data_IF_253261300603
#
_entry.id   IF_253261300603
#
_cell.length_a   1.000
_cell.length_b   1.000
_cell.length_c   1.000
_cell.angle_alpha   90.00
_cell.angle_beta   90.00
_cell.angle_gamma   90.00
#
_symmetry.space_group_name_H-M   'P 1'
#
loop_
_entity.id
_entity.type
_entity.pdbx_description
1 polymer ?
#
# COMPACT_ATOMS: atom_id res chain seq x y z
N UNK A 1 1.00 -7.69 19.97
CA UNK A 1 0.37 -7.69 18.17
C UNK A 1 -0.16 -6.66 17.61
N UNK A 2 0.24 -5.79 17.46
CA UNK A 2 -0.31 -4.43 16.82
C UNK A 2 -0.26 -4.35 15.10
N UNK A 3 -1.29 -3.61 14.53
CA UNK A 3 -1.55 -3.41 12.79
C UNK A 3 -0.33 -2.12 12.79
N UNK A 4 0.41 -2.01 11.62
CA UNK A 4 1.10 -0.95 11.35
C UNK A 4 0.80 -0.79 9.49
N UNK A 5 1.68 0.19 8.99
CA UNK A 5 1.52 0.79 7.75
C UNK A 5 2.46 1.09 6.90
N UNK A 6 3.21 1.15 5.81
CA UNK A 6 3.83 2.41 5.30
C UNK A 6 3.48 2.11 3.76
N UNK A 7 3.45 2.77 2.64
CA UNK A 7 3.85 2.54 0.97
C UNK A 7 5.07 2.93 0.64
N UNK A 8 5.12 2.54 -0.91
CA UNK A 8 5.71 3.54 -1.73
C UNK A 8 7.13 3.37 -0.84
N UNK A 9 8.05 1.79 -0.60
CA UNK A 9 8.96 1.43 -0.31
C UNK A 9 10.33 1.75 -1.48
N UNK A 10 9.89 1.36 -2.72
CA UNK A 10 10.43 1.98 -3.49
C UNK A 10 12.15 0.93 -4.01
N UNK A 11 11.65 -0.33 -3.27
CA UNK A 11 13.62 -0.92 -3.57
C UNK A 11 13.64 -1.74 -4.38
N UNK A 12 14.85 -1.57 -5.27
CA UNK A 12 15.75 -1.71 -5.87
C UNK A 12 17.00 -2.52 -6.17
N UNK A 13 16.73 -3.40 -5.61
CA UNK A 13 18.25 -4.87 -4.65
C UNK A 13 18.71 -5.40 -6.22
N UNK A 14 17.12 -5.26 -6.84
CA UNK A 14 17.18 -6.17 -7.93
C UNK A 14 17.11 -5.46 -9.48
N UNK A 15 17.74 -4.34 -9.23
CA UNK A 15 17.87 -2.76 -10.23
C UNK A 15 17.77 -1.57 -9.46
N UNK A 16 19.16 -2.19 -9.50
CA UNK A 16 20.15 -0.76 -8.40
C UNK A 16 20.31 0.51 -9.58
N UNK A 17 20.05 0.27 -10.78
CA UNK A 17 20.22 1.48 -11.46
C UNK A 17 18.72 2.11 -10.97
N UNK A 18 17.56 2.11 -10.83
CA UNK A 18 16.60 2.79 -10.10
C UNK A 18 16.51 3.20 -9.21
N UNK A 19 17.55 3.48 -8.24
CA UNK A 19 17.14 3.97 -6.90
C UNK A 19 16.81 5.18 -7.01
N UNK A 20 16.30 5.06 -5.62
CA UNK A 20 15.36 6.38 -5.30
C UNK A 20 16.62 7.54 -4.44
N UNK A 21 17.71 7.22 -3.98
CA UNK A 21 18.51 8.03 -3.13
C UNK A 21 19.25 9.42 -3.94
N UNK A 22 18.86 9.07 -5.16
CA UNK A 22 19.18 10.75 -5.82
C UNK A 22 17.69 11.70 -5.66
N UNK A 23 16.89 11.46 -5.01
CA UNK A 23 15.86 12.61 -4.91
C UNK A 23 16.17 12.67 -3.33
N UNK A 24 15.67 13.75 -3.02
CA UNK A 24 15.86 14.69 -1.57
C UNK A 24 14.90 13.78 -0.70
N UNK A 25 15.48 13.69 0.56
CA UNK A 25 14.46 13.06 1.60
C UNK A 25 14.82 11.41 1.27
N UNK A 26 15.30 10.56 0.11
CA UNK A 26 15.77 9.44 0.07
C UNK A 26 16.90 8.60 0.25
N UNK A 27 17.84 9.90 1.00
CA UNK A 27 18.98 9.14 1.38
C UNK A 27 19.00 8.04 1.77
N UNK A 28 19.95 6.60 1.49
CA UNK A 28 20.19 5.66 2.41
C UNK A 28 18.61 5.30 3.21
N UNK A 29 18.02 5.22 2.15
CA UNK A 29 16.30 4.85 2.68
C UNK A 29 16.05 3.89 2.75
N UNK A 30 16.57 2.83 1.98
CA UNK A 30 16.33 1.35 2.96
C UNK A 30 17.36 0.98 4.21
N UNK A 31 18.24 1.62 4.22
CA UNK A 31 19.08 1.13 5.49
C UNK A 31 18.19 1.53 6.79
N UNK A 32 17.75 2.89 6.67
CA UNK A 32 16.72 4.33 7.06
C UNK A 32 15.39 3.36 7.37
N UNK A 33 15.00 2.62 6.33
CA UNK A 33 13.82 1.39 6.59
C UNK A 33 13.89 0.44 7.39
N UNK A 34 14.85 -0.58 7.04
CA UNK A 34 15.57 -1.43 7.90
C UNK A 34 15.59 -1.44 9.36
N UNK A 35 16.29 -0.34 9.51
CA UNK A 35 16.34 0.55 11.15
C UNK A 35 15.07 0.46 11.72
N UNK A 36 14.29 1.38 11.14
CA UNK A 36 12.65 1.88 11.44
C UNK A 36 11.86 0.83 12.16
N UNK A 37 12.10 -0.54 10.93
CA UNK A 37 11.20 -1.65 10.88
C UNK A 37 11.61 -2.61 12.14
N UNK A 38 12.93 -2.65 12.21
CA UNK A 38 13.61 -3.34 13.44
C UNK A 38 12.82 -2.67 15.34
N UNK A 39 13.42 -1.17 15.14
CA UNK A 39 13.30 -0.75 16.16
C UNK A 39 11.78 -0.18 16.47
N UNK A 40 10.51 -0.95 15.25
CA UNK A 40 9.09 -0.98 15.65
C UNK A 40 8.39 -1.85 15.39
N UNK A 41 8.54 -2.64 14.99
CA UNK A 41 7.80 -4.36 14.33
C UNK A 41 8.43 -5.66 15.10
N UNK A 42 7.62 -6.15 15.87
CA UNK A 42 8.08 -7.42 15.95
C UNK A 42 7.20 -8.61 15.00
N UNK A 43 8.24 -9.62 15.57
CA UNK A 43 7.12 -10.79 14.82
C UNK A 43 5.71 -11.31 15.09
N UNK A 44 4.75 -10.66 16.15
CA UNK A 44 3.98 -11.16 16.13
C UNK A 44 2.85 -9.77 15.30
N UNK A 45 3.72 -9.01 15.01
CA UNK A 45 2.87 -7.81 14.63
C UNK A 45 2.45 -7.87 12.75
N UNK A 46 1.06 -7.53 12.44
CA UNK A 46 1.15 -7.09 10.94
C UNK A 46 1.58 -5.76 10.48
N UNK A 47 2.13 -5.93 9.38
CA UNK A 47 2.04 -4.65 8.63
C UNK A 47 1.69 -4.95 7.21
N UNK A 48 0.55 -3.40 6.43
CA UNK A 48 0.43 -3.29 5.43
C UNK A 48 1.07 -2.53 4.30
N UNK A 49 1.58 -3.03 3.08
CA UNK A 49 2.30 -2.44 2.43
C UNK A 49 1.49 -1.74 1.14
N UNK A 50 1.35 -0.48 1.16
CA UNK A 50 0.53 0.26 0.54
C UNK A 50 1.01 0.31 -1.11
N UNK A 51 1.87 -0.50 -1.70
CA UNK A 51 2.19 -0.55 -3.23
C UNK A 51 3.64 0.09 -3.37
N UNK A 52 3.69 0.11 -4.59
CA UNK A 52 5.24 0.88 -4.75
C UNK A 52 6.47 -0.19 -4.16
N UNK A 53 6.08 -1.18 -3.80
CA UNK A 53 6.92 -2.40 -3.32
C UNK A 53 8.61 -1.96 -3.77
N UNK A 54 8.53 -2.33 -5.16
CA UNK A 54 10.00 -3.12 -5.79
C UNK A 54 10.06 -2.65 -7.30
N UNK A 55 11.33 -1.70 -7.77
CA UNK A 55 11.38 -1.31 -8.80
C UNK A 55 11.56 -2.49 -10.56
N UNK A 56 11.42 -3.78 -9.43
CA UNK A 56 11.36 -4.95 -10.65
C UNK A 56 10.86 -4.84 -11.51
N UNK A 57 10.70 -5.24 -12.83
CA UNK A 57 10.34 -5.77 -14.15
C UNK A 57 9.36 -6.93 -14.03
N UNK A 58 9.87 -7.73 -13.38
CA UNK A 58 9.68 -9.17 -13.08
C UNK A 58 9.46 -9.68 -12.09
N UNK A 59 8.85 -10.61 -11.23
CA UNK A 59 9.47 -11.47 -10.39
C UNK A 59 10.57 -12.10 -9.66
N UNK A 60 11.05 -12.56 -10.42
CA UNK A 60 12.63 -12.71 -11.31
C UNK A 60 13.59 -11.34 -10.42
N UNK A 61 13.51 -10.55 -11.01
CA UNK A 61 13.98 -9.16 -10.95
C UNK A 61 13.49 -8.48 -9.52
N UNK A 62 12.59 -8.70 -9.01
CA UNK A 62 11.56 -8.06 -7.51
C UNK A 62 12.45 -9.34 -6.36
N UNK A 63 12.90 -10.34 -6.76
CA UNK A 63 13.28 -11.54 -5.93
C UNK A 63 14.17 -10.96 -4.70
N UNK A 64 14.98 -9.93 -5.18
CA UNK A 64 15.89 -9.18 -3.86
C UNK A 64 15.27 -8.62 -3.15
N UNK A 65 14.47 -7.83 -3.57
CA UNK A 65 13.64 -7.11 -2.66
C UNK A 65 12.02 -8.01 -1.60
N UNK A 66 11.81 -8.74 -2.52
CA UNK A 66 10.57 -9.72 -1.57
C UNK A 66 12.06 -10.53 -0.41
N UNK A 67 12.96 -10.94 -0.75
CA UNK A 67 13.95 -11.83 0.27
C UNK A 67 14.15 -10.35 1.51
N UNK A 68 14.62 -9.26 1.20
CA UNK A 68 14.79 -8.27 2.21
C UNK A 68 13.74 -8.16 2.98
N UNK A 69 12.21 -7.57 2.26
CA UNK A 69 10.83 -7.49 3.40
C UNK A 69 10.91 -9.23 3.73
N UNK A 70 10.95 -10.27 3.72
CA UNK A 70 10.96 -11.12 4.26
C UNK A 70 11.59 -11.93 5.76
N UNK A 71 13.05 -10.90 5.36
CA UNK A 71 14.10 -10.93 6.82
C UNK A 71 13.36 -10.86 7.99
N UNK A 72 12.62 -9.34 7.35
CA UNK A 72 11.76 -8.28 8.38
C UNK A 72 11.58 -8.82 9.13
N UNK A 73 10.50 -8.19 10.62
CA UNK A 73 10.10 -9.14 11.68
C UNK A 73 8.15 -9.14 11.40
N UNK A 74 7.27 -9.39 11.72
CA UNK A 74 6.18 -9.27 10.92
C UNK A 74 5.31 -10.04 9.84
N UNK A 75 3.76 -9.81 9.88
CA UNK A 75 3.44 -10.67 8.86
C UNK A 75 3.12 -9.11 7.70
N UNK A 76 3.52 -9.65 6.05
CA UNK A 76 3.31 -8.38 5.55
C UNK A 76 1.85 -8.77 4.65
N UNK A 77 1.12 -7.83 4.57
CA UNK A 77 0.15 -7.78 3.78
C UNK A 77 0.60 -6.84 2.50
N UNK A 78 0.60 -7.39 1.28
CA UNK A 78 1.52 -5.74 0.50
C UNK A 78 0.12 -6.03 -0.96
N UNK A 79 -0.30 -4.52 -1.25
CA UNK A 79 -1.22 -4.46 -2.50
C UNK A 79 -0.74 -3.78 -3.75
N UNK A 80 -1.09 -3.72 -4.71
CA UNK A 80 -0.12 -2.95 -6.12
C UNK A 80 -0.40 -1.59 -5.98
N UNK A 81 1.32 -0.77 -6.32
CA UNK A 81 1.52 -0.09 -6.59
C UNK A 81 1.12 0.64 -8.06
N UNK A 82 1.38 1.39 -8.28
CA UNK A 82 1.30 1.68 -9.87
C UNK A 82 2.80 1.39 -10.55
N UNK A 83 3.95 1.64 -9.65
CA UNK A 83 5.58 1.17 -10.37
C UNK A 83 5.31 -0.27 -10.00
N UNK A 84 4.80 -1.27 -9.41
CA UNK A 84 4.80 -2.83 -9.25
C UNK A 84 4.61 -3.40 -10.82
N UNK A 85 5.51 -3.00 -11.54
CA UNK A 85 4.94 -3.80 -12.89
C UNK A 85 5.66 -5.21 -12.97
N UNK A 86 6.12 -5.84 -11.94
CA UNK A 86 6.43 -6.96 -11.72
C UNK A 86 5.26 -8.19 -11.20
N UNK A 87 4.02 -7.25 -10.85
CA UNK A 87 2.21 -7.33 -10.72
C UNK A 87 2.10 -8.47 -11.89
N UNK A 88 1.52 -9.73 -11.52
CA UNK A 88 0.70 -10.51 -12.72
C UNK A 88 -0.30 -11.03 -12.04
N UNK A 89 -0.74 -12.57 -12.17
CA UNK A 89 -1.95 -13.18 -11.66
C UNK A 89 -1.72 -13.50 -10.57
N UNK A 90 -2.47 -13.62 -9.51
CA UNK A 90 -2.60 -13.53 -8.11
C UNK A 90 -1.77 -15.31 -7.85
N UNK A 91 -2.29 -16.13 -8.61
CA UNK A 91 -1.73 -17.42 -8.43
C UNK A 91 -0.42 -17.87 -8.66
N UNK A 92 0.48 -16.91 -9.33
CA UNK A 92 1.98 -16.60 -10.52
C UNK A 92 2.51 -16.63 -8.65
N UNK A 93 1.88 -15.30 -8.43
CA UNK A 93 2.54 -14.33 -7.40
C UNK A 93 2.92 -15.38 -6.27
N UNK A 94 1.52 -15.85 -5.79
CA UNK A 94 1.57 -16.81 -4.48
C UNK A 94 2.58 -17.93 -4.84
N UNK A 95 2.59 -18.31 -6.04
CA UNK A 95 3.54 -19.39 -6.37
C UNK A 95 5.13 -19.27 -6.56
N UNK A 96 5.35 -18.00 -6.70
CA UNK A 96 6.44 -17.36 -6.88
C UNK A 96 7.30 -17.36 -5.36
N UNK A 97 6.28 -16.59 -4.34
CA UNK A 97 6.47 -16.32 -3.18
C UNK A 97 7.01 -17.55 -2.75
N UNK A 98 6.23 -18.22 -2.63
CA UNK A 98 6.39 -19.88 -1.77
C UNK A 98 7.21 -20.60 -2.35
N UNK A 99 7.89 -20.80 -4.09
CA UNK A 99 8.94 -21.03 -4.28
C UNK A 99 10.15 -20.21 -3.76
N UNK A 100 10.16 -18.90 -3.84
CA UNK A 100 11.19 -18.03 -2.94
C UNK A 100 11.52 -18.27 -1.33
N UNK A 101 10.20 -18.94 -0.83
CA UNK A 101 10.47 -19.18 0.85
C UNK A 101 10.01 -17.93 1.30
N UNK A 102 9.08 -16.92 0.99
CA UNK A 102 8.84 -15.96 1.02
C UNK A 102 7.12 -15.90 2.08
N UNK A 103 7.36 -16.48 3.25
CA UNK A 103 6.12 -17.05 3.62
C UNK A 103 5.33 -16.04 4.45
N UNK A 104 6.19 -15.02 5.13
CA UNK A 104 5.11 -14.24 5.61
C UNK A 104 4.58 -12.71 4.93
N UNK A 105 4.58 -13.06 3.64
CA UNK A 105 3.94 -11.90 2.64
C UNK A 105 2.81 -12.35 2.09
N UNK A 106 1.89 -11.53 2.20
CA UNK A 106 0.84 -12.26 1.72
C UNK A 106 0.09 -11.13 0.90
N UNK A 107 -0.82 -10.86 -0.73
CA UNK A 107 -1.39 -10.56 -1.11
C UNK A 107 -2.66 -9.90 -1.13
N UNK A 108 -2.99 -8.97 -0.99
CA UNK A 108 -3.95 -7.69 -0.59
C UNK A 108 -4.64 -7.59 -2.30
N UNK A 109 -5.67 -8.74 -2.80
CA UNK A 109 -5.99 -8.16 -4.22
C UNK A 109 -7.59 -8.73 -4.24
N UNK A 110 -8.42 -8.15 -4.04
CA UNK A 110 -10.07 -8.56 -4.56
C UNK A 110 -10.44 -9.83 -3.25
N UNK A 111 -9.60 -9.20 -2.07
CA UNK A 111 -9.86 -10.24 -0.56
C UNK A 111 -9.49 -9.59 0.20
N UNK A 112 -9.75 -9.80 1.67
CA UNK A 112 -9.31 -9.27 3.09
C UNK A 112 -8.59 -9.79 3.62
N UNK A 113 -8.01 -9.58 4.85
CA UNK A 113 -7.07 -10.04 5.84
C UNK A 113 -7.94 -9.95 7.15
N UNK A 114 -8.11 -10.53 8.14
CA UNK A 114 -8.71 -10.43 9.10
C UNK A 114 -7.53 -10.31 10.15
N UNK A 115 -7.56 -8.88 10.97
CA UNK A 115 -7.05 -8.31 11.98
C UNK A 115 -7.54 -8.13 13.24
N UNK A 116 -7.68 -8.95 13.94
CA UNK A 116 -9.15 -8.89 15.46
C UNK A 116 -10.36 -8.86 14.73
N UNK A 117 -11.14 -7.76 15.17
CA UNK A 117 -12.12 -7.29 14.94
C UNK A 117 -11.99 -6.55 13.70
N UNK A 118 -11.06 -6.75 13.10
CA UNK A 118 -11.23 -5.58 11.75
C UNK A 118 -10.91 -6.49 10.61
N UNK A 119 -11.17 -6.13 8.92
CA UNK A 119 -10.78 -6.49 7.80
C UNK A 119 -9.97 -5.39 6.80
N UNK A 120 -8.77 -5.85 6.81
CA UNK A 120 -7.76 -5.27 6.16
C UNK A 120 -8.10 -5.31 4.67
N UNK A 121 -9.05 -4.27 4.25
CA UNK A 121 -9.34 -4.20 2.62
C UNK A 121 -8.53 -3.32 2.00
N UNK A 122 -8.47 -3.45 0.62
CA UNK A 122 -8.01 -2.31 -0.74
C UNK A 122 -7.85 -2.45 -1.66
N UNK A 123 -6.94 -1.61 -2.27
CA UNK A 123 -6.63 -1.96 -4.20
C UNK A 123 -5.80 -0.39 -4.29
N UNK A 124 -5.08 -0.79 -5.60
CA UNK A 124 -4.36 0.22 -6.07
C UNK A 124 -4.69 1.43 -6.01
N UNK A 125 -6.57 1.84 -6.64
CA UNK A 125 -7.18 2.90 -6.56
C UNK A 125 -6.50 3.56 -8.17
N UNK A 126 -6.80 5.05 -8.76
CA UNK A 126 -6.54 4.72 -9.69
C UNK A 126 -5.99 6.48 -9.77
N UNK A 127 -5.33 7.28 -10.38
CA UNK A 127 -5.01 8.55 -10.63
C UNK A 127 -6.24 9.25 -10.78
N UNK A 128 -5.86 10.32 -9.57
CA UNK A 128 -6.91 11.67 -9.58
C UNK A 128 -5.74 13.03 -9.32
N UNK A 129 -4.61 12.78 -10.05
CA UNK A 129 -4.10 13.67 -10.54
C UNK A 129 -4.28 14.47 -11.58
N UNK A 130 -3.67 15.93 -11.60
CA UNK A 130 -3.81 16.83 -12.92
C UNK A 130 -2.64 16.36 -13.58
N UNK A 131 -3.02 16.14 -14.97
CA UNK A 131 -2.04 16.10 -16.20
C UNK A 131 -1.67 14.64 -16.15
N UNK A 132 -2.46 14.07 -15.62
CA UNK A 132 -2.37 12.63 -15.95
C UNK A 132 -3.94 11.51 -16.89
N UNK A 133 -3.62 10.78 -17.39
CA UNK A 133 -4.31 11.04 -18.29
C UNK A 133 -5.12 9.72 -17.62
N UNK A 134 -6.65 10.05 -17.45
CA UNK A 134 -7.65 9.11 -16.71
C UNK A 134 -7.99 8.04 -18.05
N UNK A 135 -8.24 6.64 -17.08
CA UNK A 135 -8.39 5.84 -17.84
C UNK A 135 -9.72 4.93 -17.22
N UNK A 136 -11.08 5.48 -17.65
CA UNK A 136 -12.21 5.16 -16.78
C UNK A 136 -12.16 4.02 -16.87
N UNK A 137 -12.09 2.83 -17.55
CA UNK A 137 -12.05 1.48 -17.77
C UNK A 137 -10.90 1.04 -16.82
N UNK A 138 -9.88 1.45 -16.05
CA UNK A 138 -9.05 0.91 -15.13
C UNK A 138 -9.58 1.30 -13.90
N UNK A 139 -10.41 3.24 -13.79
CA UNK A 139 -11.01 3.30 -12.80
C UNK A 139 -12.01 2.49 -12.04
N UNK A 140 -12.92 2.15 -13.19
CA UNK A 140 -13.97 1.15 -12.95
C UNK A 140 -13.95 -0.13 -12.36
N UNK A 141 -12.66 -0.99 -12.85
CA UNK A 141 -11.91 -1.89 -12.45
C UNK A 141 -11.28 -1.70 -10.60
N UNK A 142 -10.89 -0.33 -10.51
CA UNK A 142 -10.19 -0.37 -9.13
C UNK A 142 -11.56 -0.27 -8.20
N UNK A 143 -12.64 0.59 -8.90
CA UNK A 143 -13.84 1.34 -7.86
C UNK A 143 -14.26 -0.76 -7.39
N UNK A 144 -14.28 -1.63 -8.73
CA UNK A 144 -14.92 -2.44 -8.40
C UNK A 144 -14.43 -3.73 -7.40
N UNK A 145 -12.94 -3.51 -7.72
CA UNK A 145 -12.01 -4.10 -6.88
C UNK A 145 -11.60 -3.51 -5.06
N UNK A 146 -11.80 -2.43 -4.83
CA UNK A 146 -12.02 -2.00 -3.90
C UNK A 146 -13.35 -2.69 -3.12
N UNK A 147 -14.47 -2.86 -3.49
CA UNK A 147 -15.69 -2.35 -2.97
C UNK A 147 -15.89 -4.53 -2.71
N UNK A 148 -15.26 -5.08 -3.50
CA UNK A 148 -15.55 -6.43 -3.50
C UNK A 148 -14.26 -7.06 -2.51
N UNK A 149 -13.28 -6.47 -2.38
CA UNK A 149 -12.26 -6.17 -0.91
C UNK A 149 -13.28 -5.91 0.09
N UNK A 150 -13.70 -4.93 0.63
CA UNK A 150 -15.00 -4.47 1.52
C UNK A 150 -15.66 -5.48 1.85
N UNK A 151 -16.78 -5.62 0.82
CA UNK A 151 -17.73 -6.83 0.94
C UNK A 151 -17.16 -7.83 1.21
N UNK A 152 -15.78 -8.68 0.88
CA UNK A 152 -15.59 -9.70 1.92
C UNK A 152 -15.06 -9.85 3.11
N UNK A 153 -14.97 -8.20 3.45
CA UNK A 153 -14.81 -8.40 5.13
C UNK A 153 -16.18 -8.53 5.77
N UNK A 154 -17.23 -6.90 4.98
CA UNK A 154 -18.42 -7.04 5.94
C UNK A 154 -19.36 -8.67 6.01
N UNK A 155 -18.92 -9.26 4.59
CA UNK A 155 -19.32 -10.55 5.12
C UNK A 155 -19.20 -11.74 5.98
N UNK A 156 -17.90 -11.13 6.37
CA UNK A 156 -16.90 -11.91 7.47
C UNK A 156 -17.42 -11.71 8.88
N UNK A 157 -18.38 -10.40 9.05
CA UNK A 157 -18.51 -9.59 10.21
C UNK A 157 -17.80 -8.91 10.56
N UNK A 158 -16.64 -8.10 9.82
CA UNK A 158 -15.73 -7.52 10.05
C UNK A 158 -15.98 -6.25 10.15
N UNK A 159 -14.82 -4.92 10.87
CA UNK A 159 -14.91 -3.89 10.27
C UNK A 159 -13.68 -3.43 9.41
N UNK A 160 -14.29 -2.47 7.94
CA UNK A 160 -13.44 -2.65 7.32
C UNK A 160 -12.34 -1.36 7.35
N UNK A 161 -10.85 -1.75 7.32
CA UNK A 161 -10.23 -0.48 7.09
C UNK A 161 -9.46 -0.75 5.71
N UNK A 162 -9.27 0.43 4.79
CA UNK A 162 -9.14 0.66 3.59
C UNK A 162 -7.79 0.89 3.48
N UNK A 163 -6.77 0.04 2.48
CA UNK A 163 -5.59 1.05 2.22
C UNK A 163 -5.13 0.93 1.11
N UNK A 164 -4.79 1.73 0.27
CA UNK A 164 -5.26 1.92 -1.09
C UNK A 164 -3.61 2.63 -1.51
N UNK A 165 -3.47 2.52 -2.52
CA UNK A 165 -2.20 3.24 -2.97
C UNK A 165 -2.06 4.59 -4.09
N UNK A 166 -3.17 5.00 -4.54
CA UNK A 166 -3.87 6.26 -4.95
C UNK A 166 -4.70 6.79 -4.26
N UNK A 167 -3.80 8.13 -4.34
CA UNK A 167 -5.19 9.40 -2.86
C UNK A 167 -6.59 9.23 -3.78
N UNK A 168 -7.67 9.07 -2.64
CA UNK A 168 -9.07 9.00 -3.19
C UNK A 168 -8.75 10.95 -3.50
N UNK A 169 -8.63 11.58 -2.76
CA UNK A 169 -8.45 13.05 -2.90
C UNK A 169 -7.42 13.35 -3.11
N UNK A 170 -7.00 14.20 -4.01
CA UNK A 170 -5.85 14.97 -4.37
C UNK A 170 -5.66 16.81 -4.46
N UNK A 171 -5.42 17.64 -3.49
CA UNK A 171 -5.60 19.26 -3.97
C UNK A 171 -6.92 18.80 -3.80
N UNK A 172 -7.32 19.72 -4.90
CA UNK A 172 -9.38 19.81 -5.77
C UNK A 172 -9.94 18.71 -6.52
N UNK A 173 -8.79 17.83 -6.53
CA UNK A 173 -9.26 16.69 -6.83
C UNK A 173 -9.88 15.23 -6.47
N UNK A 174 -10.91 15.20 -6.84
CA UNK A 174 -12.25 13.88 -6.14
C UNK A 174 -12.30 12.63 -6.78
N UNK A 175 -12.04 11.53 -6.42
CA UNK A 175 -12.14 10.86 -7.14
C UNK A 175 -13.55 10.11 -6.46
N UNK A 176 -14.90 10.64 -6.68
CA UNK A 176 -16.09 10.22 -6.49
C UNK A 176 -16.70 9.29 -6.45
N UNK A 177 -16.17 8.24 -7.64
CA UNK A 177 -16.46 6.83 -7.89
C UNK A 177 -15.59 6.17 -6.46
N UNK A 178 -14.86 6.10 -5.44
CA UNK A 178 -13.97 5.76 -4.70
C UNK A 178 -14.27 6.16 -3.32
N UNK A 179 -14.59 7.41 -3.59
CA UNK A 179 -15.69 8.29 -2.45
C UNK A 179 -17.05 7.46 -2.00
N UNK A 180 -17.79 7.46 -2.62
CA UNK A 180 -19.01 6.93 -3.24
C UNK A 180 -18.88 5.35 -1.93
N UNK A 181 -17.88 4.50 -2.84
CA UNK A 181 -18.08 3.53 -2.07
C UNK A 181 -17.10 3.60 -0.16
N UNK A 182 -16.32 4.37 0.09
CA UNK A 182 -15.75 4.51 1.30
C UNK A 182 -17.13 5.33 2.22
N UNK A 183 -18.15 5.92 2.02
CA UNK A 183 -19.36 6.54 2.39
C UNK A 183 -20.29 5.32 2.66
N UNK A 184 -20.94 5.12 1.31
CA UNK A 184 -21.50 3.62 1.14
C UNK A 184 -21.45 2.56 2.49
N UNK A 185 -20.05 2.58 2.60
CA UNK A 185 -19.75 0.97 3.64
C UNK A 185 -19.39 1.98 4.75
N UNK A 186 -20.08 2.97 5.23
CA UNK A 186 -19.08 4.22 6.42
C UNK A 186 -17.60 3.24 6.98
N UNK A 187 -16.71 3.54 5.69
CA UNK A 187 -15.34 3.14 6.48
C UNK A 187 -14.84 4.57 7.10
N UNK A 188 -14.37 4.65 7.99
CA UNK A 188 -13.80 5.11 9.01
C UNK A 188 -12.31 6.20 8.92
N UNK A 189 -11.75 5.01 8.57
CA UNK A 189 -9.94 5.39 8.00
C UNK A 189 -9.45 4.68 6.96
N UNK A 190 -9.13 5.79 5.71
CA UNK A 190 -8.45 5.14 4.58
C UNK A 190 -6.77 5.77 4.31
N UNK A 191 -6.22 5.02 4.42
CA UNK A 191 -4.78 4.73 4.23
C UNK A 191 -4.06 4.90 2.69
N UNK A 192 -3.42 5.81 2.28
CA UNK A 192 -2.79 6.07 1.55
C UNK A 192 -1.53 6.56 0.62
N UNK A 193 -0.75 5.58 0.06
CA UNK A 193 0.33 6.55 -0.74
C UNK A 193 0.76 7.05 -1.80
N UNK A 194 1.55 6.89 -2.58
CA UNK A 194 1.54 7.10 -4.01
C UNK A 194 2.15 8.74 -3.91
N UNK A 195 1.93 9.88 -3.13
CA UNK A 195 2.80 10.69 -2.89
C UNK A 195 3.71 11.13 -2.52
N UNK A 196 4.95 11.58 -3.44
CA UNK A 196 6.11 12.32 -2.92
C UNK A 196 6.28 13.90 -3.22
N UNK A 197 7.53 13.80 -1.96
CA UNK A 197 7.91 15.46 -2.25
C UNK A 197 7.34 16.33 -1.08
N UNK A 198 7.72 17.10 -0.34
CA UNK A 198 7.38 17.77 0.57
C UNK A 198 6.29 19.06 -0.20
N UNK A 199 6.40 19.42 -1.49
CA UNK A 199 5.31 20.40 -1.83
C UNK A 199 4.39 19.73 -2.22
N UNK A 200 4.46 18.46 -2.70
CA UNK A 200 3.01 17.80 -2.87
C UNK A 200 2.51 16.93 -1.55
N UNK A 201 3.02 16.32 -0.72
CA UNK A 201 2.55 16.06 0.70
C UNK A 201 1.53 16.88 1.26
N UNK A 202 1.99 18.57 1.21
CA UNK A 202 1.29 19.82 1.50
C UNK A 202 -0.26 19.88 0.71
N UNK A 203 -0.29 19.22 -0.37
CA UNK A 203 -1.72 19.44 -1.06
C UNK A 203 -2.40 17.79 -0.71
N UNK A 204 -2.50 17.02 0.34
CA UNK A 204 -2.44 15.55 0.48
C UNK A 204 -3.71 15.39 1.34
N UNK A 205 -4.77 15.36 1.62
CA UNK A 205 -5.80 15.01 2.59
C UNK A 205 -5.17 14.09 3.76
N UNK A 206 -4.92 14.65 4.62
CA UNK A 206 -4.29 13.86 6.57
C UNK A 206 -5.38 13.92 7.36
N UNK A 207 -6.55 14.44 6.91
CA UNK A 207 -7.43 14.76 8.17
C UNK A 207 -8.92 14.13 8.17
N UNK A 208 -9.80 14.30 8.35
CA UNK A 208 -10.81 14.18 8.70
C UNK A 208 -12.07 15.14 7.08
N UNK A 209 -12.11 14.02 6.42
CA UNK A 209 -13.17 14.09 5.39
C UNK A 209 -14.42 13.30 5.25
N UNK A 210 -15.44 14.57 5.13
CA UNK A 210 -16.85 13.93 5.44
C UNK A 210 -16.99 12.70 5.93
N UNK A 211 -16.51 12.58 7.28
CA UNK A 211 -16.34 11.03 7.85
C UNK A 211 -15.50 10.30 7.70
N UNK A 212 -14.29 10.35 6.93
CA UNK A 212 -13.63 9.78 6.41
C UNK A 212 -12.51 10.51 7.36
N UNK A 213 -11.38 8.98 8.06
CA UNK A 213 -9.98 9.77 8.68
C UNK A 213 -9.16 9.17 6.89
N UNK A 214 -8.42 10.44 6.41
CA UNK A 214 -7.51 9.98 5.94
C UNK A 214 -6.22 9.98 6.05
N UNK A 215 -5.23 9.31 5.31
CA UNK A 215 -3.67 9.25 6.28
C UNK A 215 -2.95 8.90 5.02
N UNK A 216 -2.15 9.53 4.98
CA UNK A 216 -0.98 9.65 3.87
C UNK A 216 0.19 8.47 5.05
N UNK A 217 0.41 7.53 4.05
CA UNK A 217 1.31 7.02 4.45
C UNK A 217 2.82 6.36 3.22
N UNK A 218 2.83 7.60 2.76
CA UNK A 218 4.02 7.15 1.38
C UNK A 218 5.41 7.20 2.19
N UNK A 219 6.42 6.25 1.94
CA UNK A 219 7.36 6.35 2.88
C UNK A 219 8.72 7.50 3.22
N UNK A 220 8.37 8.35 2.19
CA UNK A 220 9.17 9.46 2.57
C UNK A 220 8.58 10.56 3.12
N UNK A 221 7.34 10.49 3.49
CA UNK A 221 6.33 11.34 4.28
C UNK A 221 6.79 10.89 5.60
N UNK A 222 6.27 9.42 6.15
CA UNK A 222 6.70 9.07 7.07
C UNK A 222 8.26 8.85 7.86
N UNK A 223 9.37 9.38 6.74
CA UNK A 223 10.56 9.09 6.90
C UNK A 223 11.05 7.58 6.96
N UNK A 224 10.65 6.92 6.46
CA UNK A 224 10.48 5.39 6.49
C UNK A 224 10.40 4.92 7.87
N UNK A 225 9.28 5.48 8.81
CA UNK A 225 9.01 5.06 10.41
C UNK A 225 7.87 3.94 9.79
N UNK A 226 7.57 2.92 9.90
CA UNK A 226 5.82 2.33 9.62
C UNK A 226 5.44 2.61 10.76
N UNK A 227 3.93 3.37 10.28
CA UNK A 227 2.86 3.89 10.97
C UNK A 227 2.12 2.74 11.68
N UNK A 228 2.02 2.80 13.17
CA UNK A 228 1.22 1.88 14.05
C UNK A 228 -0.29 2.83 13.25
N UNK A 229 -1.43 1.49 13.37
CA UNK A 229 -3.23 2.24 13.06
C UNK A 229 -3.55 1.19 14.39
N UNK A 230 -3.14 -0.01 14.67
CA UNK A 230 -3.97 -0.56 16.07
C UNK A 230 -2.44 -0.64 16.66
#
# INVERSE_FOLDING_TARGET
MSLFTIGDLHLCLGAPDKTMSVFTGWQNYQERLEKNWLENVTEDDTIVLAGDISWGMSLQQAAPDFHFIEKLPGQKIILKGNHDYWWTTLKKMEGFLADEGCSSIKILHNNHYQYGDYGICGTRGWVNMPGEVQDEKVLRREVQRLETSIQSAVKAGLEPIVFMHYPPIFATNFNYDILEILYRYKIKDCYYGHVHGRSAHELCVTNTYDDVNFHLIAGDYLQFIPQKVI
#
